data_IF_302831995540
#
_entry.id   IF_302831995540
#
_cell.length_a   1.000
_cell.length_b   1.000
_cell.length_c   1.000
_cell.angle_alpha   90.00
_cell.angle_beta   90.00
_cell.angle_gamma   90.00
#
_symmetry.space_group_name_H-M   'P 1'
#
loop_
_entity.id
_entity.type
_entity.pdbx_description
1 polymer ?
#
# COMPACT_ATOMS: atom_id res chain seq x y z
N UNK A 1 18.83 9.80 -7.77
CA UNK A 1 20.07 8.93 -7.94
C UNK A 1 21.40 9.30 -9.89
N UNK A 2 20.83 10.57 -9.62
CA UNK A 2 21.39 11.58 -10.37
C UNK A 2 20.91 12.96 -10.32
N UNK A 3 21.74 13.31 -9.12
CA UNK A 3 21.95 14.91 -8.88
C UNK A 3 20.67 16.02 -8.54
N UNK A 4 19.32 15.06 -9.39
CA UNK A 4 18.27 15.72 -8.90
C UNK A 4 17.45 15.33 -7.78
N UNK A 5 16.69 16.25 -7.15
CA UNK A 5 15.81 16.46 -6.13
C UNK A 5 14.27 15.84 -6.18
N UNK A 6 14.49 14.01 -6.08
CA UNK A 6 13.51 13.32 -6.92
C UNK A 6 13.44 12.41 -5.61
N UNK A 7 11.91 12.76 -4.83
CA UNK A 7 11.53 11.95 -3.79
C UNK A 7 10.70 10.74 -4.47
N UNK A 8 11.35 9.50 -3.81
CA UNK A 8 10.18 8.54 -4.01
C UNK A 8 8.98 8.26 -3.28
N UNK A 9 8.00 8.15 -4.25
CA UNK A 9 6.95 8.06 -3.50
C UNK A 9 6.51 6.16 -3.81
N UNK A 10 6.28 5.80 -2.66
CA UNK A 10 5.73 4.22 -2.34
C UNK A 10 4.15 4.27 -1.89
N UNK A 11 3.39 5.19 -1.52
CA UNK A 11 1.96 4.85 -1.38
C UNK A 11 1.24 3.96 -2.52
N UNK A 12 1.30 3.39 -3.84
CA UNK A 12 0.70 2.37 -4.69
C UNK A 12 2.18 1.61 -4.51
N UNK A 13 2.75 1.18 -3.72
CA UNK A 13 3.70 -0.05 -4.19
C UNK A 13 3.43 -1.30 -4.03
N UNK A 14 2.96 -2.41 -4.48
CA UNK A 14 2.56 -3.46 -4.75
C UNK A 14 3.36 -4.63 -3.61
N UNK A 15 2.95 -4.94 -3.07
CA UNK A 15 3.73 -6.46 -2.27
C UNK A 15 3.12 -7.62 -2.57
N UNK A 16 3.42 -8.50 -2.79
CA UNK A 16 2.95 -10.06 -3.20
C UNK A 16 3.60 -10.96 -2.50
N UNK A 17 2.91 -12.36 -1.92
CA UNK A 17 3.46 -13.43 -1.48
C UNK A 17 3.30 -14.54 -2.39
N UNK A 18 4.09 -15.49 -2.81
CA UNK A 18 4.19 -16.19 -4.03
C UNK A 18 3.73 -18.11 -3.40
N UNK A 19 2.23 -17.94 -2.53
CA UNK A 19 2.19 -18.88 -2.18
C UNK A 19 0.57 -19.49 -2.77
N UNK A 20 0.49 -20.93 -2.58
CA UNK A 20 -0.84 -21.19 -3.47
C UNK A 20 -1.75 -21.65 -1.86
N UNK A 21 -3.02 -20.72 -2.06
CA UNK A 21 -2.87 -19.49 -3.04
C UNK A 21 -2.12 -18.28 -2.76
N UNK A 22 -1.95 -17.50 -3.93
CA UNK A 22 -1.34 -16.32 -3.98
C UNK A 22 -1.93 -15.32 -3.09
N UNK A 23 -1.05 -14.04 -2.42
CA UNK A 23 -1.76 -13.01 -2.06
C UNK A 23 -1.08 -11.76 -2.38
N UNK A 24 -1.79 -11.12 -2.76
CA UNK A 24 -1.51 -9.40 -2.89
C UNK A 24 -1.78 -8.64 -2.25
N UNK A 25 -1.03 -7.28 -2.01
CA UNK A 25 -1.95 -6.12 -1.19
C UNK A 25 -0.95 -5.06 -2.10
N UNK A 26 -2.04 -3.52 -2.02
CA UNK A 26 -1.64 -2.77 -2.22
C UNK A 26 -1.96 -1.15 -1.67
N UNK A 27 -1.28 -0.32 -0.92
CA UNK A 27 -1.71 0.53 -0.28
C UNK A 27 -2.06 0.32 1.30
N UNK A 28 -2.98 1.29 1.82
CA UNK A 28 -3.45 0.70 2.99
C UNK A 28 -4.57 -0.45 3.52
N UNK A 29 -3.62 -1.24 4.60
CA UNK A 29 -4.87 -2.02 4.92
C UNK A 29 -5.87 -0.94 6.12
N UNK A 30 -7.04 -2.29 6.37
CA UNK A 30 -8.59 -1.05 7.12
C UNK A 30 -7.48 -0.85 8.38
N UNK A 31 -6.33 -1.38 8.97
CA UNK A 31 -6.14 -0.82 10.63
C UNK A 31 -5.11 0.07 10.04
N UNK A 32 -4.59 0.53 9.23
CA UNK A 32 -3.60 1.31 9.01
C UNK A 32 -4.69 2.64 8.19
N UNK A 33 -5.33 2.17 7.76
CA UNK A 33 -6.10 3.76 7.53
C UNK A 33 -7.15 3.85 8.79
N UNK A 34 -7.37 3.17 9.50
CA UNK A 34 -8.16 3.42 11.06
C UNK A 34 -6.91 3.74 11.76
N UNK A 35 -5.97 3.95 11.77
CA UNK A 35 -4.68 4.28 12.48
C UNK A 35 -4.45 6.00 12.18
N UNK A 36 -4.73 5.62 10.58
CA UNK A 36 -4.49 7.02 10.06
C UNK A 36 -5.78 8.32 10.15
N UNK A 37 -6.95 7.32 10.95
CA UNK A 37 -7.94 8.83 11.10
C UNK A 37 -8.55 8.23 9.61
N UNK A 38 -8.39 7.55 8.62
CA UNK A 38 -8.80 7.81 7.10
C UNK A 38 -10.31 6.99 7.24
N UNK A 39 -11.41 7.69 7.11
CA UNK A 39 -12.45 7.14 7.00
C UNK A 39 -12.52 5.97 5.57
N UNK A 40 -12.87 5.08 6.20
CA UNK A 40 -12.53 3.42 5.24
C UNK A 40 -14.31 3.42 4.48
N UNK A 41 -14.38 3.02 3.40
CA UNK A 41 -15.32 2.71 2.62
C UNK A 41 -14.71 1.14 1.87
N UNK A 42 -15.63 0.05 2.37
CA UNK A 42 -15.28 -1.16 1.92
C UNK A 42 -16.90 -2.04 0.97
N UNK A 43 -15.86 -2.55 0.10
CA UNK A 43 -16.77 -3.28 -0.70
C UNK A 43 -17.65 -4.44 0.01
N UNK A 44 -18.26 -4.83 -0.29
CA UNK A 44 -19.21 -6.31 0.26
C UNK A 44 -19.49 -7.11 -1.20
#
# INVERSE_FOLDING_TARGET
MTGGDAALNLTAMPAVVFTDPQVATVGYSEAEAHHDGIKLIVAR
#
